data_IF_526984635034
#
_entry.id   IF_526984635034
#
_cell.length_a   1.000
_cell.length_b   1.000
_cell.length_c   1.000
_cell.angle_alpha   90.00
_cell.angle_beta   90.00
_cell.angle_gamma   90.00
#
_symmetry.space_group_name_H-M   'P 1'
#
loop_
_entity.id
_entity.type
_entity.pdbx_description
1 polymer ?
#
# COMPACT_ATOMS: atom_id res chain seq x y z
N UNK A 1 11.38 -15.59 11.55
CA UNK A 1 11.83 -16.23 13.37
C UNK A 1 13.28 -15.78 13.56
N UNK A 2 13.01 -15.44 14.87
CA UNK A 2 13.95 -14.85 15.88
C UNK A 2 15.19 -16.18 16.06
N UNK A 3 16.29 -16.32 15.36
CA UNK A 3 17.26 -17.73 15.93
C UNK A 3 17.98 -16.98 17.24
N UNK A 4 18.07 -15.78 17.50
CA UNK A 4 18.71 -15.17 18.40
C UNK A 4 18.21 -15.89 20.20
N UNK A 5 19.62 -14.75 20.69
CA UNK A 5 19.09 -14.91 22.50
C UNK A 5 18.49 -13.68 22.26
N UNK A 6 18.23 -12.59 21.95
CA UNK A 6 17.58 -11.33 22.49
C UNK A 6 16.52 -11.14 21.63
N UNK A 7 15.39 -10.07 22.42
CA UNK A 7 14.72 -9.57 21.49
C UNK A 7 14.74 -8.40 20.00
N UNK A 8 13.80 -8.22 18.97
CA UNK A 8 14.28 -7.39 17.97
C UNK A 8 13.11 -6.95 17.58
N UNK A 9 13.35 -5.65 17.43
CA UNK A 9 12.15 -4.63 16.69
C UNK A 9 11.90 -4.96 15.36
N UNK A 10 10.84 -5.06 14.54
CA UNK A 10 10.86 -4.36 13.15
C UNK A 10 9.94 -3.94 12.88
N UNK A 11 9.70 -3.39 11.39
CA UNK A 11 8.65 -3.74 10.53
C UNK A 11 8.38 -4.05 9.04
N UNK A 12 7.45 -4.25 8.65
CA UNK A 12 7.27 -5.40 7.43
C UNK A 12 6.47 -5.06 6.42
N UNK A 13 6.84 -4.72 5.28
CA UNK A 13 6.04 -4.59 4.31
C UNK A 13 6.33 -5.04 2.74
N UNK A 14 4.96 -5.56 2.05
CA UNK A 14 5.49 -5.78 0.56
C UNK A 14 5.00 -5.05 -0.45
N UNK A 15 6.06 -4.24 -0.37
CA UNK A 15 6.35 -3.47 -1.49
C UNK A 15 5.95 -3.38 -3.03
N UNK A 16 4.16 -3.94 -3.48
CA UNK A 16 3.62 -4.54 -4.87
C UNK A 16 3.33 -3.63 -5.28
N UNK A 17 4.45 -3.16 -6.78
CA UNK A 17 3.75 -3.45 -8.30
C UNK A 17 2.91 -3.23 -8.74
N UNK A 18 1.79 -2.72 -9.14
CA UNK A 18 0.60 -3.48 -9.90
C UNK A 18 0.69 -2.69 -11.30
N UNK A 19 1.03 -3.64 -12.53
CA UNK A 19 0.72 -3.17 -13.89
C UNK A 19 -0.68 -2.68 -14.19
N UNK A 20 -1.38 -1.10 -14.44
CA UNK A 20 -2.26 -0.97 -15.06
C UNK A 20 -1.94 -0.28 -16.16
N UNK A 21 -2.83 0.10 -17.19
CA UNK A 21 -2.63 0.56 -18.89
C UNK A 21 -2.79 2.19 -18.49
N UNK A 22 -3.93 3.10 -17.29
CA UNK A 22 -3.72 4.17 -17.29
C UNK A 22 -4.06 4.40 -16.12
N UNK A 23 -3.22 5.08 -15.09
CA UNK A 23 -3.66 5.31 -13.69
C UNK A 23 -4.76 6.37 -13.46
N UNK A 24 -4.90 7.28 -13.81
CA UNK A 24 -5.94 7.97 -13.93
C UNK A 24 -7.51 7.25 -14.31
N UNK A 25 -7.90 6.29 -14.66
CA UNK A 25 -8.59 5.45 -14.62
C UNK A 25 -8.78 4.18 -13.34
N UNK A 26 -8.19 4.09 -12.37
CA UNK A 26 -7.40 3.36 -11.41
C UNK A 26 -8.49 3.66 -10.51
N UNK A 27 -9.14 2.99 -9.61
CA UNK A 27 -9.59 3.25 -8.67
C UNK A 27 -9.44 1.78 -7.78
N UNK A 28 -9.09 2.47 -6.23
CA UNK A 28 -9.26 1.57 -5.23
C UNK A 28 -10.17 1.28 -3.91
N UNK A 29 -10.58 0.25 -4.42
CA UNK A 29 -11.91 0.09 -2.76
C UNK A 29 -11.28 -1.14 -1.57
N UNK A 30 -12.01 -1.32 -0.87
CA UNK A 30 -11.38 -1.38 0.79
C UNK A 30 -11.15 -0.87 1.24
N UNK A 31 -10.67 0.74 1.47
CA UNK A 31 -9.92 1.87 1.56
C UNK A 31 -10.65 2.92 2.46
N UNK A 32 -12.06 2.60 2.10
CA UNK A 32 -13.32 3.75 2.60
C UNK A 32 -13.50 4.18 4.08
N UNK A 33 -13.40 5.51 4.33
CA UNK A 33 -13.61 5.83 5.31
C UNK A 33 -12.72 4.91 6.73
N UNK A 34 -11.06 5.38 6.08
CA UNK A 34 -10.21 4.85 6.61
C UNK A 34 -9.05 5.96 7.16
N UNK A 35 -8.70 5.97 8.28
CA UNK A 35 -7.79 6.65 9.01
C UNK A 35 -6.72 6.76 7.86
N UNK A 36 -5.86 7.45 7.40
CA UNK A 36 -4.50 7.57 6.92
C UNK A 36 -3.52 8.74 7.08
N UNK A 37 -2.33 7.94 7.10
CA UNK A 37 -1.45 9.49 7.13
C UNK A 37 -0.72 9.69 5.83
N UNK A 38 -0.90 10.71 5.32
CA UNK A 38 -0.52 11.50 4.20
C UNK A 38 0.77 11.80 4.41
N UNK A 39 2.22 11.26 3.30
CA UNK A 39 3.62 11.59 3.62
C UNK A 39 4.02 12.75 2.24
N UNK A 40 2.84 13.02 1.43
CA UNK A 40 3.02 14.13 0.05
C UNK A 40 3.41 15.67 1.10
N UNK A 41 2.59 15.86 2.02
CA UNK A 41 3.59 16.95 2.68
C UNK A 41 4.59 16.99 4.00
N UNK A 42 5.01 17.98 3.98
CA UNK A 42 6.02 18.42 5.79
C UNK A 42 5.52 19.37 6.29
N UNK A 43 4.97 19.45 7.29
CA UNK A 43 4.96 18.05 8.06
C UNK A 43 3.61 17.07 7.31
N UNK A 44 3.83 15.86 7.69
CA UNK A 44 2.94 14.90 7.34
C UNK A 44 1.40 15.03 7.79
N UNK A 45 0.39 14.84 6.98
CA UNK A 45 -0.73 15.36 7.78
C UNK A 45 -1.66 13.88 7.48
N UNK A 46 -2.68 13.61 8.72
CA UNK A 46 -3.45 12.69 8.84
C UNK A 46 -4.65 13.44 8.98
N UNK A 47 -5.85 11.96 8.22
CA UNK A 47 -7.21 12.15 7.60
C UNK A 47 -7.96 10.71 7.63
N UNK A 48 -9.30 11.24 6.98
CA UNK A 48 -9.87 9.81 6.92
C UNK A 48 -10.37 10.02 5.71
N UNK A 49 -10.58 8.86 4.63
CA UNK A 49 -10.74 8.93 3.83
C UNK A 49 -12.51 8.63 3.52
N UNK A 50 -12.58 8.79 1.99
CA UNK A 50 -14.07 9.45 1.70
C UNK A 50 -14.94 7.84 1.59
N UNK A 51 -16.05 8.17 1.83
CA UNK A 51 -16.64 6.79 1.66
C UNK A 51 -17.23 6.22 0.29
N UNK A 52 -16.14 7.00 -0.95
CA UNK A 52 -16.09 6.58 -2.26
C UNK A 52 -14.89 6.12 -2.55
N UNK A 53 -14.40 4.99 -3.47
CA UNK A 53 -13.31 4.54 -4.05
C UNK A 53 -11.85 5.13 -4.16
N UNK A 54 -10.84 4.64 -3.45
CA UNK A 54 -9.37 5.72 -3.79
C UNK A 54 -9.36 5.72 -5.06
N UNK A 55 -9.26 7.10 -6.03
CA UNK A 55 -9.33 7.90 -7.13
C UNK A 55 -7.20 7.87 -6.87
N UNK A 56 -6.75 8.36 -8.23
CA UNK A 56 -5.65 8.33 -8.40
C UNK A 56 -5.32 9.21 -9.56
N UNK A 57 -5.41 11.00 -9.01
CA UNK A 57 -5.39 11.58 -10.06
C UNK A 57 -4.42 13.07 -9.96
N UNK A 58 -3.36 12.52 -8.84
CA UNK A 58 -2.02 13.14 -8.49
C UNK A 58 -1.03 12.02 -8.16
N UNK A 59 -0.05 12.91 -7.25
CA UNK A 59 0.96 12.30 -6.21
C UNK A 59 0.49 11.34 -5.27
N UNK A 60 0.63 10.66 -4.59
CA UNK A 60 -0.15 9.66 -3.37
C UNK A 60 1.24 9.29 -3.07
N UNK A 61 1.49 9.37 -1.57
CA UNK A 61 2.10 8.76 -0.77
C UNK A 61 0.82 8.57 0.38
N UNK A 62 0.27 7.59 0.67
CA UNK A 62 -0.77 7.68 2.22
C UNK A 62 -0.57 6.41 2.64
N UNK A 63 -0.74 6.32 3.84
CA UNK A 63 -0.80 4.77 4.69
C UNK A 63 -1.94 5.02 5.26
N UNK A 64 -2.62 3.92 4.60
CA UNK A 64 -4.31 3.49 5.05
C UNK A 64 -4.39 2.74 6.70
N UNK A 65 -5.07 2.85 7.29
CA UNK A 65 -5.15 1.90 8.44
C UNK A 65 -6.90 1.47 8.38
N UNK A 66 -7.48 0.65 7.50
CA UNK A 66 -8.79 -0.08 7.59
C UNK A 66 -9.41 0.01 8.56
N UNK A 67 -10.40 -0.38 8.99
CA UNK A 67 -11.02 -0.91 10.28
C UNK A 67 -10.99 -2.42 10.40
N UNK A 68 -10.92 -3.14 9.01
CA UNK A 68 -10.56 -4.62 9.24
C UNK A 68 -9.42 -4.96 8.45
N UNK A 69 -8.78 -5.84 9.44
CA UNK A 69 -7.62 -5.80 9.12
C UNK A 69 -7.53 -7.27 7.97
N UNK A 70 -7.90 -7.91 7.71
CA UNK A 70 -7.67 -9.21 7.06
C UNK A 70 -9.02 -9.40 5.63
N UNK A 71 -10.09 -9.56 6.51
CA UNK A 71 -11.44 -10.41 5.82
C UNK A 71 -11.87 -9.44 4.78
N UNK A 72 -11.60 -8.11 4.47
CA UNK A 72 -12.13 -7.49 3.58
C UNK A 72 -11.16 -7.11 2.82
N UNK A 73 -11.37 -7.82 1.36
CA UNK A 73 -10.27 -7.56 0.11
C UNK A 73 -9.88 -5.82 0.03
N UNK A 74 -8.77 -5.47 -0.39
CA UNK A 74 -8.23 -4.36 -1.23
C UNK A 74 -9.02 -4.43 -2.52
N UNK A 75 -9.27 -4.28 -3.40
CA UNK A 75 -9.45 -4.31 -5.31
C UNK A 75 -9.27 -3.35 -5.44
N UNK A 76 -8.04 -3.51 -6.51
CA UNK A 76 -7.99 -2.44 -7.66
C UNK A 76 -8.29 -2.72 -9.07
N UNK A 77 -9.36 -2.01 -9.55
CA UNK A 77 -10.48 -1.64 -10.62
C UNK A 77 -9.92 -0.47 -11.89
N UNK A 78 -9.63 -1.57 -12.85
CA UNK A 78 -8.91 -0.37 -13.85
C UNK A 78 -9.88 -0.34 -14.91
N UNK A 79 -10.40 0.95 -15.34
CA UNK A 79 -11.74 1.44 -16.39
C UNK A 79 -12.90 0.74 -15.98
N UNK A 80 -13.04 0.56 -14.31
CA UNK A 80 -14.34 0.32 -13.74
C UNK A 80 -14.49 -1.22 -13.52
N UNK A 81 -13.44 -1.93 -14.08
CA UNK A 81 -13.74 -3.62 -13.92
C UNK A 81 -12.28 -3.66 -12.92
N UNK A 82 -13.11 -5.10 -12.20
CA UNK A 82 -12.16 -5.44 -11.21
C UNK A 82 -10.52 -5.83 -11.63
N UNK A 83 -9.58 -5.65 -11.70
CA UNK A 83 -8.58 -6.36 -12.16
C UNK A 83 -7.49 -7.10 -11.38
N UNK A 84 -7.01 -6.23 -9.65
CA UNK A 84 -7.09 -7.47 -8.98
C UNK A 84 -7.38 -7.25 -7.63
N UNK A 85 -7.41 -8.38 -6.63
CA UNK A 85 -7.67 -8.50 -5.56
C UNK A 85 -6.62 -8.80 -4.95
N UNK A 86 -6.32 -8.28 -3.47
CA UNK A 86 -5.62 -8.20 -2.74
C UNK A 86 -6.33 -8.83 -1.12
N UNK A 87 -6.03 -10.02 -0.91
CA UNK A 87 -5.99 -10.20 0.41
C UNK A 87 -5.21 -10.51 1.14
N UNK A 88 -4.93 -9.97 2.64
CA UNK A 88 -3.61 -9.49 3.37
C UNK A 88 -4.34 -10.47 4.23
N UNK A 89 -2.87 -11.13 5.74
CA UNK A 89 -3.08 -11.91 6.74
C UNK A 89 -1.75 -11.17 7.23
N UNK A 90 -1.88 -11.00 8.65
CA UNK A 90 -0.65 -10.27 9.83
C UNK A 90 -0.18 -8.86 9.25
N UNK A 91 -1.06 -8.12 8.02
CA UNK A 91 -0.71 -6.86 7.55
C UNK A 91 -1.66 -5.50 7.95
N UNK A 92 -1.56 -5.10 8.87
CA UNK A 92 -3.47 -3.89 9.29
C UNK A 92 -3.11 -2.80 8.16
N UNK A 93 -1.89 -2.22 7.73
CA UNK A 93 -1.56 -0.86 6.99
C UNK A 93 -1.53 -1.37 5.40
N UNK A 94 -2.18 -0.51 5.09
CA UNK A 94 -2.27 -0.60 3.16
C UNK A 94 -1.53 0.66 2.81
N UNK A 95 -0.21 0.90 2.25
CA UNK A 95 0.16 2.10 1.98
C UNK A 95 -0.42 2.18 0.11
N UNK A 96 -0.82 3.38 -0.16
CA UNK A 96 -1.09 3.79 -2.04
C UNK A 96 -0.01 4.78 -2.66
N UNK A 97 0.30 4.05 -3.62
CA UNK A 97 1.92 5.53 -3.94
C UNK A 97 1.83 5.36 -5.23
N UNK A 98 2.09 6.54 -5.70
CA UNK A 98 2.16 6.70 -7.15
C UNK A 98 3.27 8.06 -6.98
N UNK A 99 4.52 8.01 -7.54
CA UNK A 99 5.19 8.97 -8.04
C UNK A 99 4.82 10.37 -8.41
N UNK A 100 3.84 10.12 -9.42
CA UNK A 100 3.47 11.16 -10.23
C UNK A 100 4.62 11.32 -11.53
N UNK A 101 4.59 12.55 -11.70
CA UNK A 101 5.54 13.08 -13.46
C UNK A 101 6.87 13.30 -12.49
N UNK A 102 6.79 14.51 -11.48
CA UNK A 102 7.78 14.92 -11.07
C UNK A 102 8.56 14.43 -10.09
N UNK A 103 8.53 13.45 -9.20
CA UNK A 103 9.28 12.00 -8.42
C UNK A 103 9.79 11.16 -9.59
N UNK A 104 8.99 10.61 -10.52
CA UNK A 104 9.46 9.89 -11.29
C UNK A 104 10.57 10.54 -12.34
N UNK A 105 10.76 11.71 -12.97
CA UNK A 105 11.46 12.12 -13.43
C UNK A 105 12.51 12.11 -12.59
N UNK A 106 12.68 12.27 -11.21
CA UNK A 106 13.66 12.41 -10.05
C UNK A 106 14.48 11.07 -9.67
N UNK A 107 13.91 10.09 -10.32
CA UNK A 107 14.59 8.60 -9.77
C UNK A 107 15.21 7.89 -10.35
N UNK A 108 15.99 8.25 -10.69
CA UNK A 108 17.39 7.87 -11.76
C UNK A 108 16.77 6.12 -12.11
N UNK A 109 16.66 5.46 -11.39
CA UNK A 109 16.32 4.39 -11.90
C UNK A 109 14.86 3.58 -11.93
N UNK A 110 14.05 4.75 -12.20
CA UNK A 110 12.88 4.53 -12.50
C UNK A 110 12.77 5.01 -14.04
N UNK A 111 12.48 4.33 -15.30
CA UNK A 111 12.83 4.48 -16.87
C UNK A 111 11.06 3.38 -17.20
N UNK A 112 10.49 3.56 -18.33
CA UNK A 112 10.52 5.31 -18.69
C UNK A 112 9.95 6.47 -17.61
N UNK A 113 10.05 7.53 -17.52
CA UNK A 113 10.18 8.59 -16.65
C UNK A 113 7.99 8.76 -16.61
N UNK A 114 8.07 8.33 -17.59
CA UNK A 114 6.07 8.72 -18.00
C UNK A 114 5.37 7.23 -17.20
N UNK A 115 6.77 5.84 -16.68
CA UNK A 115 5.89 4.59 -16.00
C UNK A 115 5.17 4.61 -15.13
N UNK A 116 5.11 5.75 -13.97
CA UNK A 116 4.15 6.22 -13.20
C UNK A 116 2.71 6.38 -14.06
N UNK A 117 2.17 6.12 -15.29
CA UNK A 117 1.06 5.84 -15.88
C UNK A 117 0.43 4.59 -15.85
N UNK A 118 1.51 3.77 -15.24
CA UNK A 118 1.39 2.39 -15.67
C UNK A 118 1.13 1.57 -14.71
N UNK A 119 1.81 2.20 -13.12
CA UNK A 119 1.71 1.43 -12.60
C UNK A 119 0.88 1.78 -10.93
N UNK A 120 0.38 1.15 -10.23
CA UNK A 120 -0.03 1.82 -9.05
C UNK A 120 0.79 0.93 -7.93
N UNK A 121 1.28 1.13 -6.99
CA UNK A 121 1.75 0.56 -5.61
C UNK A 121 0.48 0.30 -4.31
N UNK A 122 -0.07 -1.13 -4.22
CA UNK A 122 -0.47 -0.74 -3.23
C UNK A 122 -0.31 -1.91 -2.20
N UNK A 123 0.23 -1.78 -0.91
CA UNK A 123 1.38 -2.16 -0.02
C UNK A 123 0.76 -2.58 0.77
N UNK A 124 1.37 -4.02 1.55
CA UNK A 124 0.63 -4.34 3.09
C UNK A 124 1.59 -4.67 3.69
N UNK A 125 1.37 -3.80 4.83
CA UNK A 125 2.22 -3.92 5.82
C UNK A 125 2.33 -3.68 7.23
N UNK A 126 3.06 -3.82 7.97
CA UNK A 126 2.86 -3.50 9.44
C UNK A 126 4.28 -2.56 9.94
N UNK A 127 3.18 -1.07 9.60
CA UNK A 127 4.43 0.09 9.48
C UNK A 127 4.03 1.10 10.49
N UNK A 128 2.54 1.10 10.84
CA UNK A 128 2.35 2.06 11.93
C UNK A 128 3.12 1.58 13.48
N UNK A 129 4.13 1.37 14.39
CA UNK A 129 4.99 1.09 15.01
C UNK A 129 5.94 0.30 14.68
N UNK A 130 5.78 -0.77 16.04
CA UNK A 130 7.24 -1.74 15.82
C UNK A 130 6.51 -3.05 16.37
N UNK A 131 6.79 -4.32 15.84
CA UNK A 131 6.42 -5.74 16.25
C UNK A 131 7.96 -6.42 16.93
N UNK A 132 7.58 -6.27 18.19
CA UNK A 132 8.72 -7.26 19.09
C UNK A 132 9.27 -8.57 18.41
N UNK A 133 10.41 -9.13 18.09
CA UNK A 133 10.37 -10.53 18.46
C UNK A 133 11.03 -11.28 18.92
N UNK A 134 10.13 -11.96 19.79
CA UNK A 134 11.53 -12.57 21.10
C UNK A 134 12.32 -13.34 20.58
N UNK A 135 13.36 -14.02 21.60
CA UNK A 135 13.98 -15.32 21.17
C UNK A 135 13.06 -16.61 20.72
N UNK A 136 13.46 -17.08 19.43
CA UNK A 136 12.89 -18.16 19.03
C UNK A 136 11.28 -18.16 18.35
N UNK A 137 11.08 -16.66 18.49
CA UNK A 137 9.50 -16.72 17.70
C UNK A 137 9.18 -16.35 16.24
N UNK A 138 8.43 -16.48 15.84
CA UNK A 138 8.40 -16.42 14.21
C UNK A 138 6.97 -15.71 14.15
N UNK A 139 7.38 -14.50 13.24
CA UNK A 139 6.20 -13.91 12.81
C UNK A 139 6.21 -13.98 11.05
N UNK A 140 4.69 -14.28 10.87
CA UNK A 140 4.63 -14.67 9.41
C UNK A 140 3.33 -13.36 8.94
N UNK A 141 3.50 -13.17 7.81
CA UNK A 141 2.63 -12.25 7.27
C UNK A 141 2.48 -12.55 5.63
N UNK A 142 1.06 -12.51 5.35
CA UNK A 142 0.86 -13.04 3.72
C UNK A 142 0.13 -11.68 3.03
N UNK A 143 0.65 -11.93 1.71
CA UNK A 143 -0.36 -11.33 0.51
C UNK A 143 -1.13 -12.05 -0.69
N UNK A 144 -2.20 -12.55 -0.76
CA UNK A 144 -2.76 -13.34 -1.89
C UNK A 144 -2.87 -12.31 -3.04
N UNK A 145 -2.55 -12.17 -4.31
CA UNK A 145 -3.35 -11.58 -5.13
C UNK A 145 -3.93 -12.79 -6.24
N UNK A 146 -4.95 -12.01 -6.36
CA UNK A 146 -5.78 -12.59 -7.64
C UNK A 146 -5.99 -11.76 -8.88
N UNK A 147 -5.95 -12.37 -9.97
CA UNK A 147 -6.07 -11.31 -11.67
C UNK A 147 -7.82 -12.38 -11.91
N UNK A 148 -8.48 -10.76 -11.73
CA UNK A 148 -9.66 -11.34 -12.24
C UNK A 148 -9.97 -11.29 -13.29
#
# INVERSE_FOLDING_TARGET
RNGGEKSWDFQALLHTYFRVKDISTVEITGLESSPYLDKTSTPNSSGTSSSEPQKITSKIDQIFTPASSSDTPILIHHDGNKKFQIIRDNFNEVVVWNPWKEDAASLSDFEPCEGYKNMVCVEVGVINGWIELGPGETWEGSQIISVQ
#
